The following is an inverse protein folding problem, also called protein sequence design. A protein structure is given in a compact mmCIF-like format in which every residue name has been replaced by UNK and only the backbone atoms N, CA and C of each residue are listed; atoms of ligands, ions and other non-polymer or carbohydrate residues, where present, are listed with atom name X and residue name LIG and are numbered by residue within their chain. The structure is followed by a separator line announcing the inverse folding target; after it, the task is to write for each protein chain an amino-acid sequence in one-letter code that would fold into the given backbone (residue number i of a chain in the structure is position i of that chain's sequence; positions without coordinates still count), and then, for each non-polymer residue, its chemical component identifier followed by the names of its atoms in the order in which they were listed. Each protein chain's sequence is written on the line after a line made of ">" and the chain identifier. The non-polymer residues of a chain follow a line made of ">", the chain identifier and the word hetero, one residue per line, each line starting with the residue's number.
data_IF_781997671300
#
_entry.id   IF_781997671300
#
_cell.length_a   1.000
_cell.length_b   1.000
_cell.length_c   1.000
_cell.angle_alpha   90.00
_cell.angle_beta   90.00
_cell.angle_gamma   90.00
#
_symmetry.space_group_name_H-M   'P 1'
#
loop_
_entity.id
_entity.type
_entity.pdbx_description
1 polymer ?
#
# COMPACT_ATOMS: atom_id res chain seq x y z
N UNK A 1 -13.49 29.55 -3.11
CA UNK A 1 -12.93 29.60 -4.84
C UNK A 1 -12.73 27.52 -4.19
N UNK A 2 -13.54 26.82 -5.38
CA UNK A 2 -13.20 25.39 -5.22
C UNK A 2 -11.45 25.19 -5.73
N UNK A 3 -10.75 24.57 -5.30
CA UNK A 3 -9.80 23.88 -5.32
C UNK A 3 -9.65 23.00 -6.52
N UNK A 4 -8.99 23.26 -7.70
CA UNK A 4 -8.78 22.30 -8.65
C UNK A 4 -8.96 20.32 -8.18
N UNK A 5 -9.33 19.97 -8.74
CA UNK A 5 -9.80 18.45 -8.70
C UNK A 5 -8.77 17.49 -8.19
N UNK A 6 -7.07 18.19 -8.73
CA UNK A 6 -6.05 17.45 -8.66
C UNK A 6 -5.90 17.81 -6.88
N UNK A 7 -6.05 18.72 -6.48
CA UNK A 7 -5.63 19.16 -4.98
C UNK A 7 -6.07 19.09 -3.72
N UNK A 8 -7.74 18.40 -4.25
CA UNK A 8 -8.61 17.66 -3.43
C UNK A 8 -8.46 15.78 -3.70
N UNK A 9 -7.40 15.45 -4.15
CA UNK A 9 -7.78 14.20 -4.82
C UNK A 9 -7.89 13.13 -3.18
N UNK A 10 -8.79 12.34 -3.07
CA UNK A 10 -8.61 11.08 -2.19
C UNK A 10 -7.80 10.31 -2.11
N UNK A 11 -7.45 10.03 -3.73
CA UNK A 11 -7.11 8.84 -3.67
C UNK A 11 -5.94 8.44 -5.26
N UNK A 12 -5.38 8.04 -5.28
CA UNK A 12 -4.06 7.98 -6.54
C UNK A 12 -3.95 6.46 -6.72
N UNK A 13 -4.37 6.14 -7.91
CA UNK A 13 -4.06 4.89 -8.30
C UNK A 13 -2.91 4.78 -9.47
N UNK A 14 -2.32 3.38 -9.40
CA UNK A 14 -1.55 3.22 -10.31
C UNK A 14 -1.56 1.70 -11.18
N UNK A 15 -1.33 1.28 -12.26
CA UNK A 15 -1.07 0.02 -12.57
C UNK A 15 0.12 0.00 -12.55
N UNK A 16 0.51 -1.95 -12.59
CA UNK A 16 1.50 -2.21 -12.64
C UNK A 16 2.10 -2.54 -14.39
N UNK A 17 3.44 -2.25 -14.73
CA UNK A 17 4.06 -3.16 -15.85
C UNK A 17 5.05 -3.21 -15.99
N UNK A 18 5.33 -5.02 -16.54
CA UNK A 18 7.07 -4.97 -16.85
C UNK A 18 7.15 -3.96 -18.02
N UNK A 19 8.78 -3.76 -17.86
CA UNK A 19 9.24 -2.68 -18.88
C UNK A 19 9.46 -3.42 -19.99
N UNK A 20 9.70 -4.45 -20.08
CA UNK A 20 9.62 -5.98 -21.08
C UNK A 20 8.19 -5.65 -21.80
N UNK A 21 7.26 -5.24 -21.06
CA UNK A 21 6.10 -5.84 -21.96
C UNK A 21 4.41 -4.89 -21.15
N UNK A 22 5.13 -3.58 -21.52
CA UNK A 22 4.38 -2.30 -21.00
C UNK A 22 2.91 -2.12 -21.12
N UNK A 23 2.82 -3.15 -22.60
CA UNK A 23 1.32 -3.10 -22.67
C UNK A 23 0.07 -3.85 -21.46
N UNK A 24 1.04 -5.08 -21.39
CA UNK A 24 0.22 -5.88 -20.20
C UNK A 24 0.08 -5.36 -19.06
N UNK A 25 -1.30 -5.40 -18.52
CA UNK A 25 -1.41 -5.01 -16.99
C UNK A 25 -1.26 -6.70 -16.04
N UNK A 26 -0.35 -6.34 -15.14
CA UNK A 26 0.10 -7.46 -14.07
C UNK A 26 -0.47 -6.96 -12.74
N UNK A 27 -0.89 -5.75 -12.26
CA UNK A 27 -1.23 -5.88 -11.10
C UNK A 27 -1.90 -4.23 -10.94
N UNK A 28 -1.85 -3.91 -9.69
CA UNK A 28 -2.09 -2.43 -9.21
C UNK A 28 -1.84 -2.10 -7.73
N UNK A 29 -1.56 -1.11 -7.57
CA UNK A 29 -1.13 -0.19 -6.12
C UNK A 29 -2.03 1.32 -6.13
N UNK A 30 -3.01 1.32 -5.25
CA UNK A 30 -3.85 2.63 -4.59
C UNK A 30 -3.43 3.15 -3.71
N UNK A 31 -3.07 4.39 -3.54
CA UNK A 31 -3.29 5.12 -2.16
C UNK A 31 -4.68 6.22 -1.84
N UNK A 32 -5.07 6.21 -0.89
CA UNK A 32 -6.16 6.88 -0.30
C UNK A 32 -6.35 7.38 1.39
N UNK A 33 -7.03 8.47 1.33
CA UNK A 33 -7.65 9.07 2.17
C UNK A 33 -8.27 8.61 3.28
N UNK A 34 -8.52 7.47 3.66
CA UNK A 34 -9.53 6.51 4.41
C UNK A 34 -8.67 6.16 5.62
N UNK A 35 -9.67 6.68 6.60
CA UNK A 35 -8.97 5.82 8.07
C UNK A 35 -8.50 4.52 7.60
N UNK A 36 -7.39 4.14 8.57
CA UNK A 36 -6.61 2.64 8.79
C UNK A 36 -6.84 2.07 7.98
N UNK A 37 -6.74 2.60 6.15
CA UNK A 37 -6.89 2.09 4.92
C UNK A 37 -5.94 2.70 4.05
N UNK A 38 -4.89 3.02 4.04
CA UNK A 38 -4.34 4.14 2.70
C UNK A 38 -3.58 3.34 1.70
N UNK A 39 -3.53 2.38 1.87
CA UNK A 39 -2.89 1.51 0.51
C UNK A 39 -2.95 -0.14 0.49
N UNK A 40 -3.19 -0.12 -0.70
CA UNK A 40 -3.62 -1.49 -1.30
C UNK A 40 -3.05 -1.85 -2.28
N UNK A 41 -3.07 -2.71 -2.98
CA UNK A 41 -2.44 -3.47 -3.69
C UNK A 41 -2.79 -5.02 -4.78
N UNK A 42 -2.58 -5.58 -5.45
CA UNK A 42 -3.12 -6.28 -6.24
C UNK A 42 -2.00 -6.93 -7.54
N UNK A 43 -1.06 -8.04 -7.47
CA UNK A 43 -0.54 -8.91 -7.99
C UNK A 43 -0.90 -10.17 -8.59
N UNK A 44 -1.19 -10.19 -10.63
CA UNK A 44 -1.38 -11.92 -10.65
C UNK A 44 -0.13 -12.64 -10.45
N UNK A 45 -0.68 -13.95 -10.19
CA UNK A 45 -0.13 -15.11 -9.76
C UNK A 45 1.21 -15.03 -10.22
N UNK A 46 1.18 -15.27 -11.47
CA UNK A 46 2.65 -15.31 -12.46
C UNK A 46 3.67 -14.39 -11.83
N UNK A 47 3.41 -13.13 -11.70
CA UNK A 47 4.64 -12.12 -11.20
C UNK A 47 5.04 -12.22 -9.57
N UNK A 48 4.22 -13.21 -8.80
CA UNK A 48 4.39 -12.76 -7.55
C UNK A 48 5.53 -13.55 -6.82
N UNK A 49 6.31 -13.18 -6.04
CA UNK A 49 7.45 -13.80 -5.08
C UNK A 49 8.67 -13.49 -6.18
N UNK A 50 8.37 -11.92 -7.18
CA UNK A 50 9.48 -11.78 -7.30
C UNK A 50 10.18 -10.34 -7.19
N UNK A 51 9.66 -10.26 -6.03
CA UNK A 51 10.27 -8.34 -5.32
C UNK A 51 9.29 -7.32 -6.20
N UNK A 52 8.53 -7.60 -7.11
CA UNK A 52 8.00 -6.68 -7.79
C UNK A 52 6.55 -5.64 -6.85
N UNK A 53 6.08 -6.35 -6.12
CA UNK A 53 5.07 -5.43 -5.42
C UNK A 53 5.94 -4.94 -4.54
N UNK A 54 7.07 -5.38 -3.67
CA UNK A 54 8.16 -4.66 -2.58
C UNK A 54 8.48 -3.62 -3.17
N UNK A 55 9.32 -3.16 -4.42
CA UNK A 55 9.31 -2.19 -5.20
C UNK A 55 8.35 -1.22 -5.32
N UNK A 56 7.30 -1.88 -5.89
CA UNK A 56 6.04 -0.58 -6.44
C UNK A 56 5.71 0.10 -5.16
N UNK A 57 5.47 -1.22 -3.97
CA UNK A 57 5.02 -0.10 -2.50
C UNK A 57 5.96 0.74 -1.81
N UNK A 58 7.44 0.23 -2.06
CA UNK A 58 8.79 1.61 -2.15
C UNK A 58 8.43 2.88 -2.50
N UNK A 59 7.74 2.74 -3.51
CA UNK A 59 7.89 3.90 -4.64
C UNK A 59 6.94 4.79 -4.10
N UNK A 60 5.30 3.94 -4.16
CA UNK A 60 4.47 4.65 -3.58
C UNK A 60 4.24 5.57 -2.09
N UNK A 61 5.23 4.40 -1.46
CA UNK A 61 5.52 5.25 0.15
C UNK A 61 6.44 6.32 0.16
N UNK A 62 6.99 6.57 -0.96
CA UNK A 62 7.49 7.70 -0.59
C UNK A 62 6.76 8.47 -1.08
N UNK A 63 6.24 8.42 -2.12
CA UNK A 63 5.13 9.57 -2.91
C UNK A 63 4.47 9.51 -1.94
N UNK A 64 3.67 9.20 -0.82
CA UNK A 64 2.65 9.37 0.03
C UNK A 64 3.38 9.94 1.41
N UNK A 65 4.79 10.08 1.47
CA UNK A 65 5.13 10.63 2.65
C UNK A 65 5.92 12.38 2.08
N UNK A 66 6.77 11.85 1.02
CA UNK A 66 7.60 13.05 0.09
C UNK A 66 7.04 13.68 -0.77
N UNK A 67 6.15 12.93 -1.10
CA UNK A 67 4.96 14.85 -2.74
C UNK A 67 3.66 14.62 -1.98
N UNK A 68 3.07 13.87 -0.77
CA UNK A 68 1.33 13.96 -0.63
C UNK A 68 1.97 14.49 1.02
N UNK A 69 2.93 14.66 1.26
CA UNK A 69 3.26 15.59 2.75
C UNK A 69 3.15 14.85 4.07
N UNK A 70 2.27 13.62 3.63
CA UNK A 70 1.44 12.99 4.90
C UNK A 70 2.24 12.33 5.82
N UNK A 71 2.06 12.25 7.43
CA UNK A 71 2.66 11.93 8.52
C UNK A 71 2.64 10.66 9.03
N UNK A 72 1.33 9.78 8.42
CA UNK A 72 1.29 8.43 9.24
C UNK A 72 0.59 7.76 7.80
N UNK A 73 0.92 6.06 7.48
CA UNK A 73 0.36 5.43 6.34
C UNK A 73 0.38 4.17 7.34
N UNK A 74 -1.04 3.84 7.15
CA UNK A 74 -2.03 2.62 7.80
C UNK A 74 -2.21 2.14 6.62
N UNK A 75 -2.04 0.36 6.85
CA UNK A 75 -2.37 -0.54 5.53
C UNK A 75 -3.03 -1.74 6.35
N UNK A 76 -4.37 -2.12 6.46
CA UNK A 76 -4.70 -3.15 6.86
C UNK A 76 -4.43 -4.67 5.92
N UNK A 77 -4.87 -5.61 6.18
CA UNK A 77 -4.78 -6.73 5.66
C UNK A 77 -5.24 -7.82 6.25
N UNK A 78 -5.55 -8.81 5.59
CA UNK A 78 -6.26 -10.15 6.24
C UNK A 78 -5.33 -10.54 7.02
N UNK A 79 -4.97 -11.41 8.23
CA UNK A 79 -4.11 -12.47 8.98
C UNK A 79 -3.53 -13.16 8.30
N UNK A 80 -4.41 -14.15 7.16
CA UNK A 80 -4.09 -15.21 6.23
C UNK A 80 -3.09 -14.64 4.95
N UNK A 81 -3.20 -13.32 5.07
CA UNK A 81 -2.44 -12.87 4.18
C UNK A 81 -1.08 -12.33 3.86
N UNK A 82 -0.37 -13.89 4.12
CA UNK A 82 1.08 -13.41 4.04
C UNK A 82 2.11 -13.05 3.65
N UNK A 83 1.95 -12.81 2.21
CA UNK A 83 2.72 -11.92 1.65
C UNK A 83 2.83 -10.68 2.20
N UNK A 84 1.40 -10.37 1.63
CA UNK A 84 1.48 -8.90 1.86
C UNK A 84 1.47 -8.37 3.65
N UNK A 85 1.72 -9.23 4.99
CA UNK A 85 2.31 -9.65 5.82
C UNK A 85 3.81 -9.05 5.85
N UNK A 86 4.46 -9.99 4.57
CA UNK A 86 5.99 -9.94 4.73
C UNK A 86 6.16 -8.37 4.30
N UNK A 87 5.38 -7.96 3.21
CA UNK A 87 5.71 -6.56 2.94
C UNK A 87 6.19 -5.51 3.61
N UNK A 88 4.96 -5.59 4.61
CA UNK A 88 5.06 -4.49 5.84
C UNK A 88 5.85 -4.59 6.50
N UNK A 89 6.34 -5.68 7.41
CA UNK A 89 7.92 -5.96 7.95
C UNK A 89 8.61 -5.80 7.27
N UNK A 90 9.41 -6.09 6.29
CA UNK A 90 10.26 -5.84 5.23
C UNK A 90 10.56 -4.37 5.02
N UNK A 91 9.61 -3.32 5.13
CA UNK A 91 9.33 -1.79 5.10
C UNK A 91 9.57 -1.26 6.62
N UNK A 92 9.58 -2.13 7.49
CA UNK A 92 9.46 -1.84 8.90
C UNK A 92 8.04 -1.10 9.68
N UNK A 93 7.14 -1.47 8.93
CA UNK A 93 6.27 -1.14 9.10
C UNK A 93 5.60 -2.00 10.93
N UNK A 94 4.68 -1.35 11.75
CA UNK A 94 3.94 -2.08 13.09
C UNK A 94 2.54 -2.59 13.10
N UNK A 95 2.43 -3.59 13.65
CA UNK A 95 0.99 -3.59 13.92
C UNK A 95 0.75 -3.03 15.20
N UNK A 96 -0.55 -2.22 14.86
CA UNK A 96 -1.15 -1.81 15.91
C UNK A 96 -1.96 -2.23 16.02
N UNK A 97 -3.33 -2.71 15.37
CA UNK A 97 -4.54 -3.40 15.86
C UNK A 97 -4.67 -4.43 15.20
N UNK A 98 -6.07 -5.17 15.91
CA UNK A 98 -6.33 -6.57 14.97
C UNK A 98 -7.89 -6.27 14.66
N UNK A 99 -8.66 -6.54 13.65
CA UNK A 99 -10.25 -6.08 13.41
C UNK A 99 -10.85 -7.14 13.02
N UNK A 100 -12.28 -7.72 12.73
CA UNK A 100 -12.27 -7.95 12.00
C UNK A 100 -13.24 -7.23 10.47
N UNK A 101 -13.12 -8.27 9.41
CA UNK A 101 -13.35 -6.71 7.74
C UNK A 101 -13.87 -7.44 7.57
N UNK A 102 -14.96 -6.94 6.54
CA UNK A 102 -15.87 -7.53 5.49
C UNK A 102 -14.85 -7.43 4.36
N UNK A 103 -14.94 -9.03 3.65
CA UNK A 103 -13.76 -8.87 2.55
C UNK A 103 -14.96 -9.45 1.18
N UNK A 104 -14.55 -9.55 0.34
CA UNK A 104 -15.66 -10.05 -0.78
C UNK A 104 -15.45 -11.57 -0.20
N UNK A 105 -14.97 -12.07 0.27
CA UNK A 105 -15.03 -13.77 0.35
C UNK A 105 -16.03 -14.16 1.84
N UNK A 106 -16.04 -13.00 2.78
CA UNK A 106 -16.11 -13.41 3.78
C UNK A 106 -15.83 -12.02 4.86
N UNK A 107 -16.07 -12.11 6.46
CA UNK A 107 -15.63 -11.83 7.55
C UNK A 107 -14.41 -12.23 8.03
N UNK A 108 -13.71 -12.07 8.19
CA UNK A 108 -12.32 -12.02 8.42
C UNK A 108 -11.64 -11.61 9.75
N UNK A 109 -10.25 -11.91 10.34
CA UNK A 109 -9.90 -11.30 11.22
C UNK A 109 -8.31 -10.59 10.37
N UNK A 110 -8.03 -9.08 10.30
CA UNK A 110 -7.66 -8.44 9.84
C UNK A 110 -6.47 -7.43 10.48
N UNK A 111 -5.30 -7.65 10.37
CA UNK A 111 -4.57 -6.56 10.74
C UNK A 111 -4.40 -5.72 10.54
N UNK A 112 -3.90 -4.42 11.03
CA UNK A 112 -3.69 -3.07 10.68
C UNK A 112 -2.29 -2.69 10.85
N UNK A 113 -1.66 -2.13 10.14
CA UNK A 113 0.15 -2.07 10.01
C UNK A 113 0.15 -0.30 9.77
N UNK A 114 1.06 -0.33 10.55
CA UNK A 114 1.38 1.38 10.78
C UNK A 114 2.69 2.01 10.35
N UNK A 115 3.08 2.72 9.61
CA UNK A 115 4.54 3.42 9.47
C UNK A 115 4.60 5.55 9.60
N UNK A 116 5.16 5.86 10.53
CA UNK A 116 4.95 7.20 10.15
C UNK A 116 6.43 7.91 9.45
N UNK A 117 6.10 9.02 9.02
CA UNK A 117 7.19 9.67 7.92
C UNK A 117 8.40 9.38 8.52
N UNK A 118 8.75 9.47 9.84
CA UNK A 118 10.12 9.76 10.73
C UNK A 118 10.57 8.34 10.51
N UNK A 119 9.54 7.21 10.97
CA UNK A 119 10.45 6.29 10.84
C UNK A 119 10.66 5.65 9.25
N UNK A 120 10.11 5.81 8.31
CA UNK A 120 10.10 5.74 7.30
C UNK A 120 11.60 6.32 6.74
N UNK A 121 11.61 7.40 6.61
CA UNK A 121 12.77 8.42 6.20
C UNK A 121 14.33 7.84 7.12
N UNK A 122 14.04 6.91 8.81
CA UNK A 122 15.03 6.84 9.26
C UNK A 122 15.73 5.23 9.17
N UNK A 123 15.05 4.59 7.61
CA UNK A 123 15.22 3.34 7.60
C UNK A 123 16.19 3.14 6.48
N UNK A 124 17.60 2.18 6.55
CA UNK A 124 18.57 2.28 5.89
C UNK A 124 17.58 1.24 4.17
N UNK A 125 17.99 2.08 3.38
CA UNK A 125 18.00 1.93 1.93
C UNK A 125 19.22 0.97 0.95
#
# INVERSE_FOLDING_TARGET
>A
MALPAVERREAWHWTLRLKSAPDQIIGSIDLRKKENDNRGFWLGLPWQRQGLMTEACQVVTDFWFDTLDFSVLRAPKAVANVASRRISEKQGMRLIATEDRDYVSGRFPSEIWEITAQEWRARKR
#
